data_IF_580847596698
#
_entry.id   IF_580847596698
#
_cell.length_a   1.000
_cell.length_b   1.000
_cell.length_c   1.000
_cell.angle_alpha   90.00
_cell.angle_beta   90.00
_cell.angle_gamma   90.00
#
_symmetry.space_group_name_H-M   'P 1'
#
loop_
_entity.id
_entity.type
_entity.pdbx_description
1 polymer ?
#
# COMPACT_ATOMS: atom_id res chain seq x y z
N UNK A 1 -7.05 37.72 24.98
CA UNK A 1 -8.01 37.29 24.10
C UNK A 1 -7.04 36.46 22.94
N UNK A 2 -6.45 35.17 23.35
CA UNK A 2 -5.96 34.45 22.76
C UNK A 2 -6.79 34.19 21.15
N UNK A 3 -5.78 33.91 20.23
CA UNK A 3 -6.24 35.16 18.59
C UNK A 3 -6.88 33.03 18.55
N UNK A 4 -8.15 33.22 17.94
CA UNK A 4 -9.11 32.18 17.51
C UNK A 4 -8.32 31.37 16.63
N UNK A 5 -8.09 29.96 16.39
CA UNK A 5 -7.49 29.81 15.20
C UNK A 5 -8.77 29.07 14.62
N UNK A 6 -8.40 29.37 13.27
CA UNK A 6 -9.29 28.75 12.29
C UNK A 6 -8.21 27.84 11.49
N UNK A 7 -8.47 26.33 12.02
CA UNK A 7 -7.56 25.69 10.95
C UNK A 7 -8.59 25.44 9.51
N UNK A 8 -7.26 25.42 8.44
CA UNK A 8 -8.09 25.03 6.90
C UNK A 8 -8.60 23.91 6.36
N UNK A 9 -8.52 23.32 7.34
CA UNK A 9 -9.21 21.68 7.09
C UNK A 9 -10.21 22.06 7.80
N UNK A 10 -10.16 21.92 9.52
CA UNK A 10 -11.02 21.75 10.49
C UNK A 10 -12.08 22.57 10.97
N UNK A 11 -11.57 23.92 10.32
CA UNK A 11 -12.50 25.20 10.60
C UNK A 11 -11.90 25.68 12.54
N UNK A 12 -12.93 26.28 13.01
CA UNK A 12 -13.25 26.57 14.18
C UNK A 12 -12.48 26.00 15.32
N UNK A 13 -11.42 26.11 16.34
CA UNK A 13 -10.83 24.83 17.07
C UNK A 13 -10.65 25.63 18.77
N UNK A 14 -12.29 26.23 19.14
CA UNK A 14 -11.76 26.50 20.49
C UNK A 14 -12.55 25.58 21.46
N UNK A 15 -12.77 26.73 23.10
CA UNK A 15 -13.43 25.73 24.04
C UNK A 15 -14.47 25.16 23.94
N UNK A 16 -14.67 23.86 24.24
CA UNK A 16 -15.97 23.03 24.07
C UNK A 16 -15.69 22.18 22.29
N UNK A 17 -14.43 22.64 21.86
CA UNK A 17 -15.11 21.67 20.33
C UNK A 17 -13.80 20.82 20.28
N UNK A 18 -13.66 19.86 19.10
CA UNK A 18 -12.78 18.96 19.43
C UNK A 18 -11.22 19.78 18.42
N UNK A 19 -10.46 18.87 19.76
CA UNK A 19 -9.22 19.67 18.76
C UNK A 19 -8.57 18.34 18.31
N UNK A 20 -8.86 18.62 16.65
CA UNK A 20 -8.06 17.80 15.53
C UNK A 20 -6.54 17.74 15.50
N UNK A 21 -5.69 19.18 15.53
CA UNK A 21 -4.26 19.00 15.22
C UNK A 21 -3.86 18.83 17.08
N UNK A 22 -3.85 17.87 17.66
CA UNK A 22 -3.49 16.89 18.88
C UNK A 22 -2.40 16.68 17.96
N UNK A 23 -1.76 16.04 17.06
CA UNK A 23 -0.87 14.71 16.87
C UNK A 23 0.69 15.64 17.08
N UNK A 24 1.53 14.79 17.80
CA UNK A 24 2.80 15.11 17.55
C UNK A 24 3.50 14.55 16.53
N UNK A 25 4.87 14.51 16.36
CA UNK A 25 6.19 14.33 15.07
C UNK A 25 5.77 13.15 15.37
N UNK A 26 6.18 12.22 16.48
CA UNK A 26 6.31 11.03 16.67
C UNK A 26 5.26 10.09 16.57
N UNK A 27 4.30 10.42 17.06
CA UNK A 27 2.94 9.56 16.53
C UNK A 27 2.78 9.73 15.15
N UNK A 28 3.09 11.01 14.45
CA UNK A 28 3.16 11.10 13.03
C UNK A 28 3.91 10.25 12.20
N UNK A 29 5.11 9.83 12.81
CA UNK A 29 5.83 8.91 12.06
C UNK A 29 5.60 7.66 12.32
N UNK A 30 4.79 6.60 13.88
CA UNK A 30 4.69 5.80 13.74
C UNK A 30 3.36 5.91 12.61
N UNK A 31 2.32 6.36 12.59
CA UNK A 31 1.16 6.62 11.47
C UNK A 31 1.55 6.27 10.34
N UNK A 32 2.46 7.28 9.66
CA UNK A 32 3.12 7.05 8.30
C UNK A 32 4.00 5.28 8.33
N UNK A 33 4.62 5.30 9.22
CA UNK A 33 5.15 3.83 9.12
C UNK A 33 4.04 2.88 9.02
N UNK A 34 2.91 3.10 9.94
CA UNK A 34 1.93 2.20 9.18
C UNK A 34 1.02 2.16 8.32
N UNK A 35 1.11 2.72 7.66
CA UNK A 35 0.96 3.77 6.28
C UNK A 35 1.25 3.05 5.44
N UNK A 36 2.84 2.59 5.47
CA UNK A 36 3.15 1.30 4.51
C UNK A 36 3.70 0.66 4.56
N UNK A 37 3.84 -0.09 6.07
CA UNK A 37 4.69 -1.61 5.99
C UNK A 37 2.64 -2.01 6.47
N UNK A 38 2.46 -2.87 5.25
CA UNK A 38 1.37 -3.68 4.91
C UNK A 38 1.48 -5.02 4.27
N UNK A 39 0.96 -5.14 3.03
CA UNK A 39 0.99 -5.94 2.15
C UNK A 39 2.61 -6.31 1.53
N UNK A 40 2.52 -4.87 1.04
CA UNK A 40 4.25 -4.75 0.47
C UNK A 40 5.23 -5.52 0.74
N UNK A 41 5.48 -5.53 1.94
CA UNK A 41 6.71 -5.94 2.61
C UNK A 41 6.93 -7.78 1.97
N UNK A 42 5.60 -8.37 2.21
CA UNK A 42 5.67 -9.71 2.43
C UNK A 42 6.05 -10.05 0.62
N UNK A 43 6.18 -9.15 -0.49
CA UNK A 43 6.83 -9.89 -1.49
C UNK A 43 8.29 -9.50 -1.82
N UNK A 44 8.96 -8.28 -0.79
CA UNK A 44 10.26 -8.30 -1.00
C UNK A 44 10.84 -9.13 -1.16
N UNK A 45 11.14 -10.30 -0.61
CA UNK A 45 12.07 -11.73 -0.95
C UNK A 45 11.74 -12.35 -2.40
N UNK A 46 10.37 -12.21 -2.98
CA UNK A 46 10.20 -12.64 -4.38
C UNK A 46 11.09 -11.75 -5.14
N UNK A 47 11.20 -10.47 -5.49
CA UNK A 47 11.24 -9.48 -5.72
C UNK A 47 12.77 -10.03 -6.67
N UNK A 48 13.19 -10.16 -5.46
CA UNK A 48 15.20 -10.16 -5.14
C UNK A 48 15.06 -11.83 -6.04
N UNK A 49 14.39 -12.72 -5.72
CA UNK A 49 14.23 -13.72 -6.61
C UNK A 49 14.59 -13.67 -8.24
N UNK A 50 13.41 -12.72 -9.05
CA UNK A 50 13.61 -12.70 -9.95
C UNK A 50 14.49 -11.63 -10.74
N UNK A 51 14.91 -11.08 -9.89
CA UNK A 51 16.04 -9.80 -10.64
C UNK A 51 17.70 -10.11 -10.16
N UNK A 52 17.82 -11.18 -9.54
CA UNK A 52 18.71 -11.25 -8.23
C UNK A 52 18.96 -10.26 -6.76
N UNK A 53 19.97 -10.39 -6.35
CA UNK A 53 19.82 -9.91 -4.75
C UNK A 53 20.12 -8.32 -5.42
N UNK A 54 21.09 -7.77 -6.35
CA UNK A 54 22.00 -6.53 -5.80
C UNK A 54 20.92 -5.69 -6.86
N UNK A 55 20.54 -5.79 -8.08
CA UNK A 55 19.84 -5.01 -8.63
C UNK A 55 18.38 -4.86 -7.84
N UNK A 56 17.66 -6.25 -7.78
CA UNK A 56 16.73 -5.93 -6.77
C UNK A 56 16.74 -5.06 -5.55
N UNK A 57 17.67 -5.01 -4.68
CA UNK A 57 18.20 -4.23 -3.59
C UNK A 57 18.31 -2.69 -4.03
N UNK A 58 18.77 -2.51 -5.01
CA UNK A 58 19.01 -1.38 -5.54
C UNK A 58 17.49 -0.82 -5.84
N UNK A 59 16.82 -1.62 -6.65
CA UNK A 59 15.55 -1.12 -6.92
C UNK A 59 14.88 -0.78 -5.81
N UNK A 60 15.20 -1.44 -4.26
CA UNK A 60 14.28 -1.00 -3.22
C UNK A 60 14.73 0.27 -2.46
N UNK A 61 16.14 0.05 -2.16
CA UNK A 61 16.92 1.56 -2.14
C UNK A 61 16.62 2.44 -2.82
N UNK A 62 16.29 2.93 -3.99
CA UNK A 62 16.57 3.49 -4.81
C UNK A 62 15.01 4.25 -5.58
N UNK A 63 13.69 3.38 -5.36
CA UNK A 63 12.60 3.71 -5.42
C UNK A 63 12.08 4.41 -3.87
N UNK A 64 13.02 3.76 -2.85
CA UNK A 64 12.75 4.43 -1.40
C UNK A 64 12.84 5.67 -1.37
N UNK A 65 14.15 6.14 -1.84
CA UNK A 65 15.14 7.38 -2.22
C UNK A 65 14.25 8.09 -2.76
N UNK A 66 14.01 8.13 -3.83
CA UNK A 66 12.73 8.90 -4.90
C UNK A 66 11.42 8.98 -4.29
N UNK A 67 10.80 7.96 -3.30
CA UNK A 67 9.16 7.92 -2.89
C UNK A 67 9.69 8.83 -1.86
N UNK A 68 10.65 9.36 -0.84
CA UNK A 68 11.14 10.03 0.20
C UNK A 68 11.32 11.68 -0.36
N UNK A 69 11.61 11.49 -1.61
CA UNK A 69 11.67 13.41 -1.95
C UNK A 69 10.29 13.31 -2.36
N UNK A 70 9.06 12.27 -3.19
CA UNK A 70 7.97 12.47 -3.28
C UNK A 70 7.08 12.87 -2.26
N UNK A 71 7.38 11.76 -1.24
CA UNK A 71 6.67 12.36 0.42
C UNK A 71 6.75 13.50 1.10
N UNK A 72 8.32 14.50 0.81
CA UNK A 72 8.90 15.73 0.88
C UNK A 72 7.95 16.49 0.36
N UNK A 73 7.81 16.44 -0.94
CA UNK A 73 6.90 17.32 -2.13
C UNK A 73 5.62 17.35 -1.26
N UNK A 74 5.12 16.06 -1.22
CA UNK A 74 3.47 16.31 -0.70
C UNK A 74 3.51 16.93 0.88
N UNK A 75 4.54 17.32 1.98
CA UNK A 75 4.51 17.63 2.90
C UNK A 75 4.78 19.83 2.51
N UNK A 76 5.39 19.70 1.63
CA UNK A 76 5.85 21.31 1.45
C UNK A 76 4.16 21.97 0.52
N UNK A 77 3.90 20.85 -0.37
CA UNK A 77 2.49 21.17 -0.94
C UNK A 77 1.46 21.50 0.09
N UNK A 78 1.04 20.37 0.97
CA UNK A 78 0.24 20.82 1.72
C UNK A 78 0.83 21.93 3.22
N UNK A 79 2.08 22.64 2.77
CA UNK A 79 2.12 23.40 4.03
C UNK A 79 1.92 25.26 2.83
N UNK A 80 1.78 24.62 1.88
CA UNK A 80 1.42 25.64 0.91
C UNK A 80 0.22 26.02 0.56
N UNK A 81 -0.64 24.84 0.78
CA UNK A 81 -2.06 24.91 0.48
C UNK A 81 -2.58 24.48 1.42
N UNK A 82 -2.77 24.79 2.71
CA UNK A 82 -3.08 23.96 3.78
C UNK A 82 -4.65 23.90 4.18
N UNK A 83 -5.50 24.02 2.87
CA UNK A 83 -6.84 23.78 2.56
C UNK A 83 -6.71 22.09 2.15
N UNK A 84 -5.42 21.37 1.92
CA UNK A 84 -5.59 19.93 1.30
C UNK A 84 -5.55 18.76 2.14
N UNK A 85 -6.71 17.92 2.24
CA UNK A 85 -7.08 16.78 3.26
C UNK A 85 -6.46 15.97 2.22
N UNK A 86 -6.62 15.75 1.46
CA UNK A 86 -6.87 14.14 0.28
C UNK A 86 -5.49 14.90 -0.14
N UNK A 87 -5.42 13.46 -1.67
CA UNK A 87 -4.84 13.78 -2.98
C UNK A 87 -6.07 14.19 -4.20
N UNK A 88 -6.75 13.87 -4.08
CA UNK A 88 -8.15 14.45 -4.55
C UNK A 88 -8.20 15.89 -4.42
N UNK A 89 -7.53 16.74 -3.39
CA UNK A 89 -7.92 18.45 -3.06
C UNK A 89 -6.96 18.43 -3.86
N UNK A 90 -5.65 18.37 -3.77
CA UNK A 90 -4.36 18.67 -4.62
C UNK A 90 -4.37 18.57 -6.05
N UNK A 91 -5.09 17.41 -6.62
CA UNK A 91 -5.60 16.84 -8.08
C UNK A 91 -6.75 18.50 -8.38
N UNK A 92 -7.61 18.72 -7.05
CA UNK A 92 -8.16 20.37 -7.45
C UNK A 92 -7.53 21.37 -7.74
N UNK A 93 -6.36 21.25 -6.82
CA UNK A 93 -5.60 22.68 -6.92
C UNK A 93 -4.69 22.70 -8.14
N UNK A 94 -4.19 21.28 -8.59
CA UNK A 94 -3.04 21.56 -10.10
C UNK A 94 -4.18 21.33 -11.28
N UNK A 95 -5.60 21.19 -11.15
CA UNK A 95 -6.12 20.70 -12.75
C UNK A 95 -7.58 21.25 -12.35
N UNK A 96 -8.21 21.38 -11.36
CA UNK A 96 -9.55 21.35 -11.29
C UNK A 96 -10.07 21.18 -11.09
N UNK A 97 -11.53 21.00 -11.50
CA UNK A 97 -12.64 19.65 -11.22
C UNK A 97 -12.14 18.63 -11.99
N UNK A 98 -11.73 18.41 -13.10
CA UNK A 98 -10.89 17.21 -13.68
C UNK A 98 -9.89 16.44 -13.05
N UNK A 99 -8.95 16.93 -12.14
CA UNK A 99 -8.14 16.59 -11.52
C UNK A 99 -8.73 16.01 -10.32
N UNK A 100 -9.55 16.76 -9.55
CA UNK A 100 -10.22 16.39 -8.05
C UNK A 100 -10.95 14.54 -8.73
N UNK A 101 -11.56 14.54 -9.89
CA UNK A 101 -12.56 13.62 -10.15
C UNK A 101 -11.64 12.19 -10.58
N UNK A 102 -10.03 13.03 -11.56
CA UNK A 102 -9.59 11.65 -11.54
C UNK A 102 -8.69 10.77 -10.54
N UNK A 103 -7.98 12.00 -9.54
CA UNK A 103 -7.43 11.78 -8.22
C UNK A 103 -8.25 10.69 -7.12
N UNK A 104 -9.59 11.40 -7.56
CA UNK A 104 -10.88 10.11 -6.63
C UNK A 104 -10.75 9.20 -7.13
N UNK A 105 -11.10 8.97 -8.28
CA UNK A 105 -11.42 7.10 -8.69
C UNK A 105 -10.12 6.97 -8.96
N UNK A 106 -8.70 7.26 -8.99
CA UNK A 106 -7.46 6.58 -9.26
C UNK A 106 -7.91 6.19 -7.48
N UNK A 107 -7.79 7.35 -6.79
CA UNK A 107 -7.33 6.15 -5.12
C UNK A 107 -8.62 5.53 -4.37
N UNK A 108 -10.23 5.21 -5.67
CA UNK A 108 -10.75 4.55 -5.06
C UNK A 108 -10.45 3.33 -5.43
N UNK A 109 -10.39 3.47 -6.94
CA UNK A 109 -10.09 1.85 -7.35
C UNK A 109 -8.22 1.19 -6.85
N UNK A 110 -7.20 1.81 -6.25
CA UNK A 110 -6.25 1.77 -5.20
C UNK A 110 -6.63 0.96 -4.07
N UNK A 111 -7.69 1.38 -3.05
CA UNK A 111 -8.40 1.03 -2.07
C UNK A 111 -8.99 0.04 -2.20
N UNK A 112 -9.73 -0.58 -3.70
CA UNK A 112 -10.59 -1.54 -3.80
C UNK A 112 -9.57 -2.45 -4.62
N UNK A 113 -8.52 -2.21 -5.14
CA UNK A 113 -7.39 -2.83 -5.10
C UNK A 113 -6.52 -3.61 -3.45
N UNK A 114 -6.15 -2.71 -2.92
CA UNK A 114 -5.47 -3.56 -1.81
C UNK A 114 -6.23 -3.82 -1.17
N UNK A 115 -7.78 -3.70 -0.88
CA UNK A 115 -8.63 -4.45 -0.33
C UNK A 115 -8.76 -6.14 -0.90
N UNK A 116 -9.17 -6.31 -1.87
CA UNK A 116 -8.66 -7.56 -2.87
C UNK A 116 -7.22 -8.09 -2.78
N UNK A 117 -6.22 -7.73 -2.22
CA UNK A 117 -4.75 -8.19 -2.03
C UNK A 117 -4.85 -8.32 -1.02
N UNK A 118 -5.76 -8.10 0.04
CA UNK A 118 -5.64 -8.36 1.73
C UNK A 118 -6.41 -9.66 1.78
N UNK A 119 -7.81 -9.67 0.71
CA UNK A 119 -8.51 -10.86 0.51
C UNK A 119 -7.40 -11.97 0.35
N UNK A 120 -6.65 -11.75 -0.91
CA UNK A 120 -6.10 -12.86 -1.71
C UNK A 120 -4.94 -13.32 -0.07
N UNK A 121 -4.21 -12.39 0.17
CA UNK A 121 -3.81 -12.86 1.41
C UNK A 121 -4.27 -13.46 2.57
N UNK A 122 -5.28 -13.03 3.26
CA UNK A 122 -6.17 -13.47 4.19
C UNK A 122 -6.76 -15.09 3.62
N UNK A 123 -6.84 -15.54 2.53
CA UNK A 123 -7.11 -17.18 1.94
C UNK A 123 -5.63 -17.92 1.88
N UNK A 124 -4.43 -17.27 1.90
CA UNK A 124 -2.73 -17.61 1.78
C UNK A 124 -2.87 -18.39 3.17
N UNK A 125 -3.63 -17.05 4.06
CA UNK A 125 -3.03 -17.38 5.72
C UNK A 125 -4.67 -18.61 6.04
N UNK A 126 -5.56 -18.74 5.48
CA UNK A 126 -6.03 -19.55 6.13
C UNK A 126 -6.31 -21.22 5.60
N UNK A 127 -5.89 -21.19 4.62
CA UNK A 127 -5.29 -22.49 3.68
C UNK A 127 -3.98 -22.96 4.45
N UNK A 128 -2.70 -21.97 4.21
CA UNK A 128 -1.38 -22.33 4.86
C UNK A 128 -1.75 -22.91 6.49
N UNK A 129 -2.58 -22.36 7.74
CA UNK A 129 -2.93 -22.67 8.94
C UNK A 129 -3.87 -24.05 9.05
N UNK A 130 -5.07 -24.06 7.87
CA UNK A 130 -5.74 -25.15 7.86
C UNK A 130 -5.46 -26.25 6.91
N UNK A 131 -4.10 -26.35 6.44
CA UNK A 131 -3.69 -27.07 5.25
C UNK A 131 -4.89 -27.66 4.25
N UNK A 132 -4.75 -26.46 3.55
CA UNK A 132 -6.40 -26.18 2.76
C UNK A 132 -7.73 -27.14 3.19
N UNK A 133 -8.37 -26.95 4.15
CA UNK A 133 -9.41 -27.45 4.65
C UNK A 133 -10.46 -27.43 3.59
N UNK A 134 -10.60 -26.29 2.88
CA UNK A 134 -11.83 -26.05 1.88
C UNK A 134 -11.37 -25.25 0.95
N UNK A 135 -12.00 -25.00 -0.38
CA UNK A 135 -11.71 -24.12 -1.52
C UNK A 135 -11.42 -23.17 -1.01
N UNK A 136 -9.95 -22.67 -2.08
CA UNK A 136 -9.38 -21.51 -1.48
C UNK A 136 -10.79 -19.76 -1.84
N UNK A 137 -11.54 -20.19 -2.89
CA UNK A 137 -12.61 -19.02 -3.03
C UNK A 137 -13.61 -19.28 -1.70
N UNK A 138 -13.85 -19.86 -1.44
CA UNK A 138 -14.45 -19.98 0.30
C UNK A 138 -13.82 -19.22 1.23
N UNK A 139 -12.96 -19.09 1.29
CA UNK A 139 -12.21 -18.32 2.03
C UNK A 139 -11.76 -16.90 1.71
N UNK A 140 -11.86 -16.65 0.60
CA UNK A 140 -11.78 -15.00 -0.08
C UNK A 140 -13.25 -14.58 -0.17
N UNK A 141 -14.49 -15.41 0.06
CA UNK A 141 -15.67 -15.27 -0.24
C UNK A 141 -15.78 -14.66 1.84
N UNK A 142 -15.67 -16.16 2.35
CA UNK A 142 -15.29 -15.13 3.38
C UNK A 142 -14.60 -14.04 4.22
N UNK A 143 -13.55 -13.50 3.46
CA UNK A 143 -12.72 -12.34 3.71
C UNK A 143 -13.62 -10.99 3.28
N UNK A 144 -14.50 -11.68 2.15
CA UNK A 144 -15.20 -10.66 1.73
C UNK A 144 -16.65 -10.13 2.65
N UNK A 145 -17.01 -11.30 2.92
CA UNK A 145 -18.20 -10.97 3.99
C UNK A 145 -18.20 -10.26 5.03
N UNK A 146 -17.06 -10.51 6.28
CA UNK A 146 -16.36 -10.31 7.36
C UNK A 146 -15.84 -8.82 7.12
N UNK A 147 -15.19 -8.75 5.56
CA UNK A 147 -14.50 -7.33 5.51
C UNK A 147 -15.63 -6.03 5.19
N UNK A 148 -16.93 -6.89 4.80
CA UNK A 148 -18.12 -6.03 4.33
C UNK A 148 -18.96 -5.79 5.78
N UNK A 149 -18.66 -6.84 6.58
CA UNK A 149 -19.47 -6.61 7.79
C UNK A 149 -19.33 -5.70 8.81
N UNK A 150 -17.98 -5.93 8.73
CA UNK A 150 -16.99 -5.02 10.06
C UNK A 150 -16.79 -3.95 9.41
N UNK A 151 -16.32 -3.60 8.11
CA UNK A 151 -16.04 -2.28 7.00
C UNK A 151 -17.41 -1.52 7.30
N UNK A 152 -18.66 -2.24 7.59
CA UNK A 152 -20.16 -1.04 7.72
C UNK A 152 -19.90 -0.71 8.99
N UNK A 153 -19.07 -0.74 9.80
CA UNK A 153 -19.00 -0.15 11.05
C UNK A 153 -18.59 1.69 10.96
N UNK A 154 -19.32 2.65 10.87
CA UNK A 154 -19.41 4.11 9.91
C UNK A 154 -18.03 4.72 10.96
N UNK A 155 -17.92 4.49 12.22
CA UNK A 155 -16.85 4.93 12.51
C UNK A 155 -15.66 4.78 12.58
N UNK A 156 -14.53 5.11 11.52
CA UNK A 156 -12.94 4.97 11.80
C UNK A 156 -12.80 4.71 13.31
N UNK A 157 -12.92 5.53 14.07
CA UNK A 157 -12.45 5.49 15.32
C UNK A 157 -12.83 4.24 16.20
N UNK A 158 -13.84 3.39 16.05
CA UNK A 158 -14.06 2.73 16.42
C UNK A 158 -13.26 0.96 16.20
N UNK A 159 -12.88 1.12 14.53
CA UNK A 159 -11.88 0.23 14.01
C UNK A 159 -10.26 0.50 14.73
N UNK A 160 -10.29 1.77 14.69
CA UNK A 160 -8.69 2.48 14.66
C UNK A 160 -7.58 1.01 15.33
N UNK A 161 -7.96 1.06 16.43
CA UNK A 161 -7.59 -0.05 17.53
C UNK A 161 -7.13 -1.14 16.56
N UNK A 162 -7.92 -2.17 15.92
CA UNK A 162 -7.77 -3.06 15.18
C UNK A 162 -6.41 -3.19 14.27
N UNK A 163 -6.35 -1.61 13.68
CA UNK A 163 -5.22 -1.24 13.18
C UNK A 163 -4.10 -1.46 13.41
N UNK A 164 -4.50 -0.96 15.07
CA UNK A 164 -3.16 -0.98 16.23
C UNK A 164 -2.36 -2.50 16.30
N UNK A 165 -3.44 -3.72 16.65
CA UNK A 165 -3.38 -5.05 16.18
C UNK A 165 -2.44 -5.50 15.31
N UNK A 166 -3.04 -5.23 13.90
CA UNK A 166 -2.75 -5.46 12.59
C UNK A 166 -1.45 -5.76 12.70
N UNK A 167 -0.93 -3.97 12.95
CA UNK A 167 0.66 -3.33 12.41
C UNK A 167 1.56 -4.69 13.50
N UNK A 168 1.17 -4.46 14.54
CA UNK A 168 2.02 -4.90 15.72
C UNK A 168 2.08 -6.88 15.30
N UNK A 169 1.12 -7.35 14.68
CA UNK A 169 0.67 -8.76 14.52
C UNK A 169 1.56 -8.84 12.63
N UNK A 170 2.02 -7.79 11.83
CA UNK A 170 2.14 -7.76 10.47
C UNK A 170 3.62 -7.66 10.51
N UNK A 171 4.59 -6.99 11.88
CA UNK A 171 6.10 -6.52 11.84
C UNK A 171 6.44 -8.13 12.90
N UNK A 172 5.71 -8.46 13.67
CA UNK A 172 5.96 -9.47 15.02
C UNK A 172 6.23 -10.86 13.63
N UNK A 173 5.04 -11.00 12.67
CA UNK A 173 5.10 -12.08 12.00
C UNK A 173 6.08 -12.45 11.01
N UNK A 174 6.41 -10.96 10.34
CA UNK A 174 7.70 -11.23 9.19
C UNK A 174 8.92 -11.17 10.27
N UNK A 175 9.10 -10.10 11.22
CA UNK A 175 10.41 -10.59 11.50
C UNK A 175 10.80 -12.07 12.46
N UNK A 176 9.29 -12.75 12.90
CA UNK A 176 10.12 -13.84 13.41
C UNK A 176 10.28 -15.20 11.76
N UNK A 177 9.52 -14.75 10.87
CA UNK A 177 9.49 -15.95 9.51
C UNK A 177 11.12 -15.15 9.22
N UNK A 178 11.71 -14.08 9.30
CA UNK A 178 13.28 -13.53 8.59
C UNK A 178 13.86 -14.15 9.61
N UNK A 179 14.03 -14.11 11.54
CA UNK A 179 14.74 -14.97 11.86
C UNK A 179 14.72 -16.60 12.04
N UNK A 180 13.68 -17.35 11.53
CA UNK A 180 13.31 -18.50 11.22
C UNK A 180 13.76 -19.04 10.54
N UNK A 181 14.10 -18.22 9.20
CA UNK A 181 14.33 -18.84 7.32
C UNK A 181 15.79 -18.45 7.81
N UNK A 182 16.22 -17.14 8.52
CA UNK A 182 17.31 -17.33 9.19
C UNK A 182 18.57 -18.06 9.58
N UNK A 183 17.90 -18.88 10.63
CA UNK A 183 18.73 -19.41 11.62
C UNK A 183 18.22 -21.44 10.88
N UNK A 184 17.54 -21.04 9.75
CA UNK A 184 17.26 -22.39 9.31
C UNK A 184 18.36 -22.58 8.24
N UNK A 185 19.18 -24.02 8.69
CA UNK A 185 20.13 -24.62 8.27
C UNK A 185 19.84 -24.76 6.71
N UNK A 186 18.48 -25.59 6.61
CA UNK A 186 17.93 -26.08 5.27
C UNK A 186 16.40 -25.86 4.43
N UNK A 187 16.30 -25.16 4.02
CA UNK A 187 14.80 -24.41 3.41
C UNK A 187 13.93 -24.88 3.41
N UNK A 188 12.90 -24.89 4.03
CA UNK A 188 11.68 -25.94 4.12
C UNK A 188 11.11 -26.74 3.09
N UNK A 189 11.33 -25.97 2.15
CA UNK A 189 10.97 -26.64 0.78
C UNK A 189 12.23 -27.28 -0.12
N UNK A 190 13.31 -27.17 0.26
CA UNK A 190 13.70 -28.35 -0.30
C UNK A 190 13.59 -29.91 -0.30
N UNK A 191 13.95 -30.79 -0.88
CA UNK A 191 14.28 -32.01 -0.74
C UNK A 191 14.39 -32.09 1.11
N UNK A 192 13.91 -33.37 1.58
CA UNK A 192 14.41 -33.64 3.35
C UNK A 192 15.68 -34.19 3.42
N UNK A 193 16.23 -34.73 2.10
CA UNK A 193 17.60 -35.64 2.05
C UNK A 193 18.38 -35.03 1.07
N UNK A 194 19.66 -35.81 0.58
CA UNK A 194 20.28 -35.56 -0.40
C UNK A 194 20.75 -33.86 -0.49
N UNK A 195 21.29 -33.71 -1.95
CA UNK A 195 22.20 -32.75 -1.85
C UNK A 195 20.80 -31.54 -2.65
N UNK A 196 21.02 -30.48 -2.44
CA UNK A 196 20.41 -28.95 -2.50
C UNK A 196 21.25 -28.03 -2.75
N UNK A 197 20.91 -26.95 -3.89
CA UNK A 197 21.60 -25.65 -3.86
C UNK A 197 19.98 -24.65 -3.43
N UNK A 198 20.41 -23.43 -3.54
CA UNK A 198 19.38 -22.07 -3.58
C UNK A 198 18.96 -21.80 -4.57
N UNK A 199 20.33 -21.91 -4.70
CA UNK A 199 20.29 -21.44 -6.87
C UNK A 199 20.64 -19.39 -6.17
N UNK A 200 20.75 -18.79 -5.32
CA UNK A 200 20.86 -17.62 -4.99
C UNK A 200 22.01 -16.84 -5.83
N UNK A 201 21.57 -15.74 -6.93
CA UNK A 201 22.70 -15.66 -7.64
C UNK A 201 22.73 -13.45 -7.24
N UNK A 202 24.05 -12.78 -7.26
CA UNK A 202 23.89 -11.53 -7.06
C UNK A 202 23.49 -10.84 -8.06
N UNK A 203 23.51 -11.27 -9.04
CA UNK A 203 23.17 -10.72 -10.71
C UNK A 203 22.20 -11.79 -11.48
N UNK A 204 21.15 -11.38 -11.74
CA UNK A 204 20.33 -12.56 -12.75
C UNK A 204 19.94 -11.68 -13.91
N UNK A 205 20.45 -12.47 -15.47
CA UNK A 205 20.25 -11.71 -16.20
C UNK A 205 18.65 -11.60 -16.74
N UNK A 206 17.76 -11.12 -15.69
CA UNK A 206 16.00 -11.25 -16.49
C UNK A 206 15.91 -10.25 -17.41
N UNK A 207 14.71 -10.71 -17.98
CA UNK A 207 13.69 -10.12 -18.78
C UNK A 207 13.52 -8.71 -18.06
N UNK A 208 13.50 -7.69 -19.20
CA UNK A 208 13.08 -6.44 -18.84
C UNK A 208 12.01 -6.36 -18.31
N UNK A 209 10.55 -7.45 -18.64
CA UNK A 209 9.76 -7.18 -17.97
C UNK A 209 9.30 -7.79 -16.49
N UNK A 210 10.65 -8.49 -16.12
CA UNK A 210 10.14 -9.21 -14.42
C UNK A 210 11.20 -7.95 -14.13
N UNK A 211 11.79 -6.87 -14.26
CA UNK A 211 12.42 -5.75 -14.00
C UNK A 211 11.67 -4.70 -13.16
N UNK A 212 10.39 -4.36 -14.65
CA UNK A 212 9.38 -3.58 -14.25
C UNK A 212 8.07 -4.07 -13.47
N UNK A 213 7.92 -5.73 -13.94
CA UNK A 213 7.05 -6.12 -12.15
C UNK A 213 7.92 -5.64 -11.06
N UNK A 214 8.39 -6.20 -10.87
CA UNK A 214 9.50 -5.74 -9.56
C UNK A 214 9.48 -4.22 -8.92
N UNK A 215 9.61 -3.76 -9.97
CA UNK A 215 9.72 -1.96 -10.03
C UNK A 215 8.12 -1.47 -9.46
N UNK A 216 7.04 -2.30 -10.30
CA UNK A 216 5.81 -1.87 -10.16
C UNK A 216 5.12 -2.49 -8.42
N UNK A 217 5.59 -3.56 -8.18
CA UNK A 217 5.35 -4.34 -6.41
C UNK A 217 6.26 -3.02 -5.36
N UNK A 218 7.62 -3.07 -5.75
CA UNK A 218 8.17 -2.23 -5.05
C UNK A 218 7.89 -0.88 -4.78
N UNK A 219 7.34 -0.22 -5.88
CA UNK A 219 6.07 1.01 -5.54
C UNK A 219 4.81 1.39 -5.06
N UNK A 220 4.56 -0.18 -5.18
CA UNK A 220 3.09 -0.50 -4.61
C UNK A 220 3.40 -0.53 -2.62
N UNK A 221 4.31 -1.03 -2.75
CA UNK A 221 5.19 -1.12 -0.90
C UNK A 221 5.21 0.08 -0.42
N UNK A 222 5.75 1.25 -1.23
CA UNK A 222 5.82 2.50 -0.65
C UNK A 222 4.45 3.39 -0.96
N UNK A 223 3.99 3.21 -1.84
CA UNK A 223 2.48 3.75 -1.87
C UNK A 223 1.69 4.46 -0.50
N UNK A 224 1.99 4.83 0.32
CA UNK A 224 1.25 5.28 1.54
C UNK A 224 1.03 6.65 1.47
N UNK A 225 1.79 7.52 0.35
CA UNK A 225 1.69 8.96 0.22
C UNK A 225 0.55 9.18 0.27
N UNK A 226 -0.81 8.69 -0.40
CA UNK A 226 -2.47 9.65 -0.01
C UNK A 226 -2.48 9.57 1.39
N UNK A 227 -2.13 8.73 1.95
CA UNK A 227 -2.86 9.17 4.21
C UNK A 227 -1.95 9.90 4.31
N UNK A 228 -0.77 10.88 3.53
CA UNK A 228 0.11 11.47 4.14
C UNK A 228 -0.53 13.02 4.59
N UNK A 229 -1.55 13.56 3.58
CA UNK A 229 -2.12 14.67 3.88
C UNK A 229 -2.91 14.82 4.60
N UNK A 230 -3.52 13.46 5.49
CA UNK A 230 -4.24 13.62 6.30
C UNK A 230 -3.70 13.70 7.82
N UNK A 231 -2.50 12.72 8.11
CA UNK A 231 -1.73 12.74 9.13
C UNK A 231 -0.78 14.46 8.86
N UNK A 232 -0.49 14.84 8.48
CA UNK A 232 0.17 16.69 8.46
C UNK A 232 -1.15 17.27 8.42
N UNK A 233 -2.24 16.84 8.44
CA UNK A 233 -3.22 18.33 8.82
C UNK A 233 -3.64 17.90 10.25
N UNK A 234 -3.84 16.74 10.82
CA UNK A 234 -3.81 16.51 12.18
C UNK A 234 -2.30 16.63 12.80
N UNK A 235 -1.18 17.21 12.54
CA UNK A 235 0.04 17.40 13.15
C UNK A 235 0.09 18.68 14.11
N UNK A 236 0.08 18.72 15.24
CA UNK A 236 -0.17 19.87 15.92
C UNK A 236 1.10 21.26 15.53
N UNK A 237 2.30 20.54 15.19
CA UNK A 237 2.99 21.17 14.23
C UNK A 237 3.46 21.14 12.66
N UNK A 238 2.29 21.16 11.57
CA UNK A 238 3.24 20.56 10.19
C UNK A 238 4.45 21.02 9.82
N UNK A 239 5.37 22.08 10.70
CA UNK A 239 6.69 22.34 10.39
C UNK A 239 7.53 20.73 10.64
N UNK A 240 7.28 20.36 11.62
CA UNK A 240 8.28 18.92 12.28
C UNK A 240 7.40 17.81 11.63
N UNK A 241 6.54 17.62 10.34
CA UNK A 241 6.72 16.70 9.51
C UNK A 241 7.64 15.68 8.94
N UNK A 242 8.41 16.72 8.57
CA UNK A 242 9.97 16.08 7.76
C UNK A 242 11.01 15.15 8.35
N UNK A 243 10.69 15.71 10.27
CA UNK A 243 11.13 14.71 11.23
C UNK A 243 10.78 13.25 11.12
N UNK A 244 9.26 13.20 11.16
CA UNK A 244 8.23 12.09 10.82
C UNK A 244 8.41 11.19 9.86
N UNK A 245 8.52 12.04 8.68
CA UNK A 245 9.27 11.38 7.41
C UNK A 245 10.16 10.50 7.26
N UNK A 246 11.58 11.40 7.84
CA UNK A 246 12.70 10.82 8.03
C UNK A 246 12.67 9.30 8.22
N UNK A 247 11.91 9.58 9.70
CA UNK A 247 11.99 8.62 10.59
C UNK A 247 11.49 7.15 9.91
N UNK A 248 10.16 7.33 9.40
CA UNK A 248 9.62 6.65 8.73
C UNK A 248 9.77 5.80 7.39
N UNK A 249 10.79 6.52 6.46
CA UNK A 249 10.95 6.42 5.22
C UNK A 249 12.64 5.77 5.64
N UNK A 250 13.22 5.59 6.47
CA UNK A 250 14.47 5.32 6.73
C UNK A 250 14.34 4.21 7.31
N UNK A 251 12.92 3.66 8.02
CA UNK A 251 12.47 2.32 8.81
C UNK A 251 11.89 1.59 7.99
N UNK A 252 11.26 1.54 6.89
CA UNK A 252 10.34 1.06 5.68
C UNK A 252 11.60 0.52 5.29
N UNK A 253 12.69 1.42 4.86
CA UNK A 253 13.15 0.90 3.42
C UNK A 253 14.65 0.14 4.44
N UNK A 254 14.71 0.25 5.44
CA UNK A 254 15.22 -0.59 6.20
C UNK A 254 14.81 -1.90 6.13
N UNK A 255 13.88 -1.70 6.73
CA UNK A 255 12.84 -3.43 6.87
C UNK A 255 12.81 -4.11 5.42
N UNK A 256 12.39 -3.17 4.62
CA UNK A 256 12.10 -3.84 3.18
C UNK A 256 13.44 -4.58 2.45
N UNK A 257 14.59 -3.92 2.67
CA UNK A 257 16.08 -4.34 2.45
C UNK A 257 16.49 -5.29 3.47
N UNK A 258 16.24 -5.84 4.79
CA UNK A 258 16.78 -6.56 5.51
C UNK A 258 15.81 -7.82 5.07
N UNK A 259 14.95 -7.49 4.94
CA UNK A 259 13.74 -8.98 5.26
C UNK A 259 14.01 -9.58 3.69
N UNK A 260 14.11 -8.41 2.55
CA UNK A 260 14.35 -8.76 1.25
C UNK A 260 15.57 -9.68 0.81
N UNK A 261 16.23 -8.92 1.21
CA UNK A 261 17.83 -9.26 1.73
C UNK A 261 17.80 -11.19 2.37
N UNK A 262 18.08 -10.74 3.82
CA UNK A 262 17.82 -11.70 4.23
C UNK A 262 17.16 -13.21 4.21
N UNK A 263 15.86 -13.42 3.75
CA UNK A 263 15.16 -14.10 3.50
C UNK A 263 15.46 -14.87 2.24
N UNK A 264 15.59 -13.97 0.94
CA UNK A 264 16.14 -14.67 -0.36
C UNK A 264 17.41 -15.00 0.03
N UNK A 265 18.71 -14.89 0.14
CA UNK A 265 19.92 -15.66 0.72
C UNK A 265 19.54 -17.16 1.08
N UNK A 266 18.67 -17.21 2.25
CA UNK A 266 18.41 -17.87 3.14
C UNK A 266 17.51 -19.03 2.76
N UNK A 267 16.28 -18.54 1.64
CA UNK A 267 15.48 -19.96 1.04
C UNK A 267 15.82 -19.81 -0.23
N UNK A 268 16.70 -18.70 -1.39
CA UNK A 268 16.54 -18.81 -2.83
C UNK A 268 15.30 -19.40 -3.24
N UNK A 269 15.73 -20.58 -3.95
CA UNK A 269 14.78 -20.76 -5.35
C UNK A 269 13.39 -21.34 -4.54
N UNK A 270 13.50 -21.84 -3.16
CA UNK A 270 12.81 -22.40 -2.21
C UNK A 270 11.91 -21.20 -1.31
N UNK A 271 11.45 -20.45 -2.03
CA UNK A 271 10.86 -18.82 -1.58
C UNK A 271 9.27 -19.04 -2.13
N UNK A 272 8.82 -18.62 -1.03
CA UNK A 272 6.92 -19.06 -1.05
C UNK A 272 6.72 -17.40 -1.45
N UNK A 273 5.43 -16.71 -1.93
CA UNK A 273 5.05 -15.59 -1.69
C UNK A 273 3.75 -15.72 -1.54
N UNK A 274 2.96 -15.09 -0.65
CA UNK A 274 4.01 -14.36 0.23
C UNK A 274 5.08 -14.92 1.26
N UNK A 275 6.02 -14.18 1.36
CA UNK A 275 7.17 -14.12 2.25
C UNK A 275 6.79 -15.53 3.43
N UNK A 276 5.81 -15.42 4.47
CA UNK A 276 5.15 -16.19 5.16
C UNK A 276 5.35 -17.46 5.10
N UNK A 277 5.01 -17.67 4.28
CA UNK A 277 5.04 -19.35 3.52
C UNK A 277 6.73 -20.10 3.60
N UNK A 278 7.35 -19.30 4.05
CA UNK A 278 9.21 -20.04 3.57
C UNK A 278 9.30 -19.98 5.05
N UNK A 279 8.89 -19.90 5.53
CA UNK A 279 9.28 -20.52 7.49
C UNK A 279 9.07 -21.87 7.77
N UNK A 280 8.62 -22.85 7.00
CA UNK A 280 8.45 -24.18 7.30
C UNK A 280 6.93 -24.10 7.98
N UNK A 281 6.25 -25.69 8.35
CA UNK A 281 5.32 -25.92 8.51
C UNK A 281 4.74 -25.02 9.71
N UNK A 282 5.44 -25.63 10.64
CA UNK A 282 4.93 -24.32 12.20
C UNK A 282 5.25 -23.13 12.49
N UNK A 283 5.99 -22.78 11.54
CA UNK A 283 6.33 -20.87 11.53
C UNK A 283 5.78 -20.35 10.58
N UNK A 284 4.99 -20.79 9.67
CA UNK A 284 4.29 -20.53 8.30
C UNK A 284 2.95 -20.45 9.44
N UNK A 285 2.67 -21.82 9.88
CA UNK A 285 1.08 -21.54 10.52
C UNK A 285 0.83 -20.68 11.20
N UNK A 286 2.09 -20.97 12.67
CA UNK A 286 2.12 -19.35 13.71
C UNK A 286 2.23 -17.86 12.91
N UNK A 287 3.22 -17.62 12.14
CA UNK A 287 3.08 -16.31 11.17
C UNK A 287 2.36 -16.09 10.95
N UNK A 288 1.34 -17.15 10.28
CA UNK A 288 0.22 -16.17 9.34
C UNK A 288 -1.20 -16.27 10.52
N UNK A 289 -1.27 -16.72 11.79
CA UNK A 289 -1.89 -16.64 12.79
C UNK A 289 -1.65 -15.34 13.05
N UNK A 290 -0.66 -15.19 13.51
CA UNK A 290 -0.28 -13.50 14.24
C UNK A 290 -0.81 -12.81 13.05
N UNK A 291 0.19 -12.87 11.86
CA UNK A 291 -0.35 -12.22 10.45
C UNK A 291 -1.89 -11.54 10.22
N UNK A 292 -2.54 -12.39 10.68
CA UNK A 292 -4.36 -12.66 10.30
C UNK A 292 -4.69 -11.49 10.66
N UNK A 293 -4.13 -11.20 12.13
CA UNK A 293 -4.83 -9.64 12.63
C UNK A 293 -5.19 -8.47 11.88
N UNK A 294 -3.71 -8.49 11.45
CA UNK A 294 -3.40 -7.35 10.05
C UNK A 294 -3.82 -7.41 8.57
N UNK A 295 -3.66 -8.94 8.50
CA UNK A 295 -4.56 -8.64 7.13
C UNK A 295 -6.25 -8.66 6.81
N UNK A 296 -6.67 -8.92 8.16
CA UNK A 296 -8.21 -8.26 8.61
C UNK A 296 -7.95 -6.32 8.38
N UNK A 297 -7.47 -6.31 9.24
CA UNK A 297 -7.16 -4.82 9.35
C UNK A 297 -7.29 -4.17 8.18
N UNK A 298 -6.28 -4.50 7.15
CA UNK A 298 -6.12 -4.17 6.00
C UNK A 298 -7.51 -4.38 4.99
N UNK A 299 -7.77 -4.85 5.37
CA UNK A 299 -9.23 -5.29 4.08
C UNK A 299 -10.47 -4.95 4.48
N UNK A 300 -10.80 -4.64 6.24
CA UNK A 300 -11.51 -3.75 6.98
C UNK A 300 -11.56 -2.22 6.21
N UNK A 301 -10.37 -2.05 6.42
CA UNK A 301 -10.40 -0.48 6.67
C UNK A 301 -10.21 -0.26 4.96
N UNK A 302 -9.61 -0.87 3.87
CA UNK A 302 -9.65 -1.24 2.75
C UNK A 302 -11.09 -0.75 1.93
N UNK A 303 -11.91 -1.39 2.49
CA UNK A 303 -13.38 -1.49 2.03
C UNK A 303 -13.68 -0.54 2.77
N UNK A 304 -13.74 -0.05 3.88
CA UNK A 304 -14.35 1.16 4.55
C UNK A 304 -14.40 2.40 3.52
N UNK A 305 -12.68 2.60 3.70
CA UNK A 305 -12.31 3.54 3.41
C UNK A 305 -12.82 3.98 1.66
N UNK A 306 -12.81 2.72 0.54
CA UNK A 306 -13.64 2.56 -0.55
C UNK A 306 -15.03 2.51 -0.83
N UNK A 307 -15.88 2.89 0.44
CA UNK A 307 -16.98 2.99 0.43
C UNK A 307 -17.57 3.97 0.85
N UNK A 308 -16.84 5.03 2.00
CA UNK A 308 -17.02 5.91 2.37
C UNK A 308 -16.55 7.40 1.32
N UNK A 309 -15.64 7.19 0.37
CA UNK A 309 -15.19 7.86 -0.53
C UNK A 309 -16.68 8.12 -1.30
N UNK A 310 -17.37 6.84 -2.25
CA UNK A 310 -18.48 6.96 -2.84
C UNK A 310 -19.56 7.27 -1.86
N UNK A 311 -19.55 7.13 -0.47
CA UNK A 311 -21.05 7.36 0.13
C UNK A 311 -21.13 9.07 0.34
N UNK A 312 -19.89 9.90 0.89
CA UNK A 312 -19.46 10.92 0.96
C UNK A 312 -20.10 11.78 0.02
N UNK A 313 -19.63 11.30 -1.41
CA UNK A 313 -19.73 12.11 -2.88
C UNK A 313 -21.26 11.79 -3.16
N UNK A 314 -22.16 10.91 -2.88
CA UNK A 314 -23.22 10.81 -3.30
C UNK A 314 -24.41 11.35 -2.20
N UNK A 315 -23.83 11.48 -1.45
CA UNK A 315 -24.66 11.76 -0.48
C UNK A 315 -24.34 13.57 0.10
N UNK A 316 -23.67 14.02 -1.03
CA UNK A 316 -22.95 15.20 -0.59
C UNK A 316 -24.10 16.57 -0.51
N UNK A 317 -24.39 17.34 0.12
CA UNK A 317 -25.03 18.23 0.30
C UNK A 317 -26.93 18.08 0.32
N UNK A 318 -27.04 16.32 0.84
CA UNK A 318 -27.63 15.78 1.39
C UNK A 318 -28.17 15.58 2.88
N UNK A 319 -29.43 15.92 3.64
CA UNK A 319 -29.54 16.14 4.83
C UNK A 319 -29.08 14.76 5.65
N UNK A 320 -29.58 13.29 4.76
CA UNK A 320 -29.12 12.09 5.20
C UNK A 320 -27.68 11.54 4.78
N UNK A 321 -26.74 12.78 4.88
CA UNK A 321 -25.29 12.17 4.75
C UNK A 321 -24.55 12.02 6.08
N UNK A 322 -25.62 12.82 7.40
CA UNK A 322 -25.39 12.62 8.38
C UNK A 322 -26.50 12.66 9.69
N UNK A 323 -27.77 12.62 8.82
CA UNK A 323 -28.92 11.76 9.28
C UNK A 323 -28.96 10.30 9.37
N UNK A 324 -29.14 9.79 10.72
CA UNK A 324 -29.49 8.33 10.34
C UNK A 324 -31.00 7.86 10.01
N UNK A 325 -31.06 8.27 8.82
CA UNK A 325 -32.26 7.67 7.77
C UNK A 325 -32.30 6.23 6.99
N UNK A 326 -32.97 6.03 7.19
CA UNK A 326 -33.03 4.49 6.05
C UNK A 326 -32.05 4.72 4.73
N UNK A 327 -32.37 6.08 3.90
CA UNK A 327 -31.94 6.34 3.01
C UNK A 327 -30.07 6.11 3.51
N UNK A 328 -29.88 6.74 4.83
CA UNK A 328 -28.35 7.19 4.89
C UNK A 328 -28.02 5.78 5.18
N UNK A 329 -28.38 4.80 6.03
CA UNK A 329 -28.24 3.18 5.94
C UNK A 329 -27.97 2.64 4.75
N UNK A 330 -29.09 2.46 3.60
CA UNK A 330 -29.03 1.91 2.59
C UNK A 330 -27.97 2.11 1.43
N UNK A 331 -27.58 3.54 1.40
CA UNK A 331 -26.14 3.94 0.51
C UNK A 331 -25.11 3.58 0.95
N UNK A 332 -25.50 3.13 2.39
CA UNK A 332 -23.89 3.10 3.15
C UNK A 332 -23.98 1.99 2.87
N UNK A 333 -24.89 0.57 3.50
CA UNK A 333 -24.26 -0.90 3.52
C UNK A 333 -24.31 -0.92 1.40
N UNK A 334 -25.21 -0.36 1.43
CA UNK A 334 -24.99 -0.24 -0.61
C UNK A 334 -23.56 -0.34 -1.00
N UNK A 335 -23.14 1.12 -0.74
CA UNK A 335 -21.56 1.13 -0.88
C UNK A 335 -20.61 -0.06 -0.17
N UNK A 336 -20.33 -0.26 1.03
CA UNK A 336 -19.70 -1.17 1.64
C UNK A 336 -19.78 -2.74 0.90
N UNK A 337 -20.79 -3.20 0.85
CA UNK A 337 -21.31 -4.57 0.12
C UNK A 337 -20.73 -4.00 -1.49
N UNK A 338 -20.93 -3.16 -2.32
CA UNK A 338 -20.54 -2.97 -3.94
C UNK A 338 -18.93 -2.64 -3.75
N UNK A 339 -18.27 -2.34 -2.90
CA UNK A 339 -16.66 -2.04 -2.65
C UNK A 339 -16.18 -3.59 -2.13
N UNK A 340 -16.65 -4.27 -1.10
CA UNK A 340 -15.90 -5.66 -0.78
C UNK A 340 -16.34 -6.52 -2.03
N UNK A 341 -17.33 -6.23 -2.49
CA UNK A 341 -17.65 -7.46 -3.55
C UNK A 341 -17.07 -7.09 -5.18
N UNK A 342 -16.66 -6.03 -5.48
CA UNK A 342 -15.32 -5.47 -5.99
C UNK A 342 -14.23 -6.16 -5.87
N UNK A 343 -13.60 -5.73 -4.28
CA UNK A 343 -12.31 -6.35 -4.32
C UNK A 343 -12.35 -8.03 -4.14
N UNK A 344 -13.42 -8.42 -4.09
CA UNK A 344 -13.80 -10.08 -4.00
C UNK A 344 -13.64 -10.42 -5.78
N UNK A 345 -13.99 -10.20 -6.10
CA UNK A 345 -13.77 -10.41 -7.85
C UNK A 345 -12.67 -10.06 -8.57
N UNK A 346 -11.80 -8.92 -7.74
CA UNK A 346 -10.75 -9.11 -8.18
C UNK A 346 -9.84 -10.18 -7.83
N UNK A 347 -9.54 -10.41 -6.23
CA UNK A 347 -8.82 -11.23 -5.62
C UNK A 347 -8.77 -12.58 -6.55
N UNK A 348 -10.07 -13.34 -7.05
CA UNK A 348 -10.21 -14.55 -7.40
C UNK A 348 -10.09 -14.32 -9.23
N UNK A 349 -9.83 -12.69 -9.56
CA UNK A 349 -9.65 -12.52 -11.29
C UNK A 349 -8.29 -12.79 -11.18
N UNK A 350 -7.71 -12.38 -9.80
CA UNK A 350 -5.94 -12.07 -10.22
C UNK A 350 -5.71 -13.18 -8.81
N UNK A 351 -5.11 -14.31 -8.84
CA UNK A 351 -4.95 -14.81 -7.08
C UNK A 351 -3.63 -15.06 -7.64
N UNK A 352 -3.22 -14.44 -7.48
CA UNK A 352 -1.20 -14.16 -7.85
C UNK A 352 -1.10 -13.19 -6.89
N UNK A 353 -0.74 -13.13 -5.26
CA UNK A 353 -0.39 -12.24 -4.63
C UNK A 353 0.78 -10.77 -5.29
N UNK A 354 1.70 -11.16 -5.50
CA UNK A 354 3.03 -10.76 -6.33
C UNK A 354 2.74 -10.08 -7.21
N UNK A 355 1.63 -10.44 -8.40
CA UNK A 355 0.90 -9.88 -9.72
C UNK A 355 0.02 -9.60 -9.55
N UNK A 356 -0.79 -9.18 -8.72
CA UNK A 356 -1.90 -8.24 -8.01
C UNK A 356 -1.31 -7.08 -7.26
N UNK A 357 0.01 -7.52 -6.34
CA UNK A 357 0.37 -5.86 -5.83
C UNK A 357 1.35 -5.26 -7.28
N UNK A 358 1.99 -6.08 -7.87
CA UNK A 358 2.58 -5.41 -9.09
C UNK A 358 1.23 -4.54 -10.14
N UNK A 359 0.23 -4.72 -10.42
CA UNK A 359 -1.30 -4.25 -11.31
C UNK A 359 -1.35 -3.26 -10.67
N UNK A 360 -1.46 -2.99 -9.12
CA UNK A 360 -1.86 -1.92 -8.12
C UNK A 360 -1.07 -0.78 -8.30
N UNK A 361 0.50 -1.54 -8.11
CA UNK A 361 1.62 -0.38 -8.25
C UNK A 361 1.75 0.25 -9.59
N UNK A 362 1.62 -0.16 -10.57
CA UNK A 362 1.75 -0.17 -11.68
C UNK A 362 0.24 0.79 -12.35
N UNK A 363 -0.73 0.83 -12.15
CA UNK A 363 -2.16 1.49 -12.55
C UNK A 363 -1.65 2.28 -11.28
N UNK A 364 -1.72 2.67 -10.26
CA UNK A 364 -2.64 3.18 -9.14
C UNK A 364 -1.70 4.46 -8.41
N UNK A 365 -0.74 3.12 -7.74
CA UNK A 365 0.51 3.77 -7.28
C UNK A 365 1.44 4.79 -7.69
N UNK A 366 1.69 4.40 -8.92
CA UNK A 366 2.79 5.27 -9.78
C UNK A 366 2.21 6.77 -9.55
N UNK A 367 1.01 6.67 -10.42
CA UNK A 367 0.04 8.05 -10.45
C UNK A 367 -0.03 8.65 -9.06
N UNK A 368 -0.44 7.94 -8.16
CA UNK A 368 -0.45 8.96 -6.48
C UNK A 368 0.72 9.16 -5.84
N UNK A 369 2.07 8.32 -6.43
CA UNK A 369 3.25 8.35 -5.78
C UNK A 369 3.96 9.48 -6.16
N UNK A 370 4.16 9.24 -7.77
CA UNK A 370 5.24 9.69 -8.84
C UNK A 370 4.33 11.06 -9.40
N UNK A 371 3.63 10.53 -9.98
CA UNK A 371 3.12 11.78 -11.36
C UNK A 371 2.29 13.13 -10.77
N UNK A 372 1.75 12.46 -9.48
CA UNK A 372 1.16 13.39 -8.74
C UNK A 372 2.19 14.29 -8.22
N UNK A 373 3.30 13.87 -7.07
CA UNK A 373 4.05 14.30 -6.34
C UNK A 373 4.99 15.69 -7.37
N UNK A 374 5.36 14.77 -8.75
CA UNK A 374 6.11 15.55 -9.26
C UNK A 374 5.37 16.64 -10.26
N UNK A 375 4.11 16.59 -10.69
CA UNK A 375 3.54 17.67 -10.51
C UNK A 375 2.98 19.18 -9.61
N UNK A 376 2.92 18.37 -8.45
CA UNK A 376 2.70 18.91 -7.51
C UNK A 376 3.78 20.05 -7.02
N UNK A 377 5.18 19.76 -7.46
CA UNK A 377 6.72 20.41 -7.20
C UNK A 377 6.39 21.53 -8.02
N UNK A 378 6.26 21.00 -9.29
CA UNK A 378 6.28 22.01 -10.85
C UNK A 378 5.20 23.03 -10.58
N UNK A 379 4.08 22.55 -9.85
CA UNK A 379 3.04 23.81 -9.66
C UNK A 379 3.77 24.53 -8.96
N UNK A 380 3.90 24.33 -7.79
CA UNK A 380 4.24 25.29 -6.82
C UNK A 380 5.23 26.35 -6.94
N UNK A 381 6.52 25.63 -7.47
CA UNK A 381 7.51 26.25 -8.29
C UNK A 381 7.52 26.62 -9.32
N UNK A 382 7.11 26.30 -10.48
CA UNK A 382 6.89 27.24 -11.19
C UNK A 382 6.46 28.57 -11.44
N UNK A 383 5.51 28.96 -10.74
CA UNK A 383 4.90 29.69 -10.39
C UNK A 383 5.54 30.79 -9.26
N UNK A 384 6.79 30.43 -8.99
CA UNK A 384 7.39 31.30 -8.30
C UNK A 384 8.24 31.89 -9.09
N UNK A 385 8.67 31.28 -10.27
CA UNK A 385 9.86 31.67 -11.17
C UNK A 385 9.38 32.96 -11.99
N UNK A 386 8.39 33.24 -11.77
CA UNK A 386 7.55 34.48 -12.19
C UNK A 386 7.70 36.06 -11.21
N UNK A 387 7.39 35.50 -9.97
CA UNK A 387 8.25 36.68 -8.84
C UNK A 387 9.45 36.52 -8.46
N UNK A 388 10.63 35.31 -8.98
CA UNK A 388 11.67 35.79 -8.25
C UNK A 388 12.76 35.22 -9.12
N UNK A 389 14.46 35.35 -9.88
CA UNK A 389 14.99 34.62 -10.05
C UNK A 389 15.47 33.47 -9.81
N UNK A 390 15.56 32.41 -10.40
CA UNK A 390 15.60 31.18 -10.51
C UNK A 390 17.21 30.69 -9.61
N UNK A 391 17.23 30.40 -8.14
CA UNK A 391 18.82 30.18 -7.93
C UNK A 391 19.04 28.75 -9.21
N UNK A 392 20.99 28.63 -8.39
CA UNK A 392 21.04 27.61 -9.16
C UNK A 392 20.98 25.98 -8.94
N UNK A 393 19.94 25.80 -7.87
CA UNK A 393 19.48 24.69 -7.30
C UNK A 393 18.22 24.50 -7.97
N UNK A 394 17.52 25.57 -8.81
CA UNK A 394 16.36 25.22 -9.53
C UNK A 394 16.19 24.25 -10.50
N UNK A 395 17.42 24.56 -11.63
CA UNK A 395 16.90 23.63 -12.65
C UNK A 395 17.18 22.44 -12.40
N UNK A 396 18.45 21.63 -11.32
CA UNK A 396 18.50 20.75 -10.93
C UNK A 396 17.00 19.52 -10.59
N UNK A 397 15.94 20.68 -9.80
CA UNK A 397 15.30 20.21 -9.54
C UNK A 397 13.92 19.55 -9.98
N UNK A 398 14.06 21.08 -11.21
CA UNK A 398 13.25 20.82 -11.99
C UNK A 398 13.29 19.30 -13.14
N UNK A 399 14.14 18.67 -13.63
CA UNK A 399 14.54 17.98 -13.79
C UNK A 399 14.46 16.33 -13.52
N UNK A 400 14.57 16.75 -12.08
CA UNK A 400 14.66 15.46 -11.02
C UNK A 400 13.03 15.37 -10.89
N UNK A 401 12.11 16.48 -10.71
CA UNK A 401 10.42 15.83 -11.00
C UNK A 401 10.13 15.43 -12.45
N UNK A 402 10.65 16.48 -13.19
CA UNK A 402 10.11 15.44 -14.73
C UNK A 402 10.67 14.55 -15.05
N UNK A 403 11.37 14.03 -14.05
CA UNK A 403 12.47 12.70 -14.72
C UNK A 403 11.31 11.54 -13.68
N UNK A 404 11.08 12.27 -12.19
CA UNK A 404 9.69 11.30 -11.73
C UNK A 404 8.47 10.87 -12.02
N UNK A 405 7.84 12.33 -13.16
CA UNK A 405 6.37 11.97 -13.96
C UNK A 405 7.28 11.22 -14.78
N UNK A 406 8.11 11.24 -15.41
CA UNK A 406 8.08 10.49 -16.78
C UNK A 406 8.24 8.81 -16.31
N UNK A 407 9.04 8.55 -15.44
CA UNK A 407 9.05 7.48 -14.80
C UNK A 407 7.95 7.00 -14.22
N UNK A 408 7.16 7.82 -13.94
CA UNK A 408 5.74 7.34 -13.12
C UNK A 408 5.01 6.43 -14.33
N UNK A 409 5.38 7.75 -15.75
CA UNK A 409 4.15 7.05 -16.79
C UNK A 409 5.15 5.61 -17.17
N UNK A 410 6.16 5.25 -17.53
CA UNK A 410 6.70 4.56 -17.71
C UNK A 410 6.39 3.06 -17.06
N UNK A 411 6.47 3.13 -15.50
CA UNK A 411 6.15 1.98 -14.60
C UNK A 411 4.34 1.62 -14.67
N UNK A 412 3.36 2.89 -15.00
CA UNK A 412 2.13 3.15 -15.42
C UNK A 412 2.05 1.81 -16.38
N UNK A 413 2.12 2.34 -17.95
CA UNK A 413 2.39 1.76 -19.06
C UNK A 413 3.11 0.65 -18.66
N UNK A 414 4.25 0.33 -18.94
CA UNK A 414 4.91 -0.89 -18.81
C UNK A 414 4.64 -1.70 -17.54
N UNK A 415 4.45 -1.21 -16.58
CA UNK A 415 4.25 -1.57 -15.50
C UNK A 415 2.39 -2.85 -15.55
N UNK A 416 2.11 -2.41 -16.41
CA UNK A 416 0.52 -2.40 -16.48
C UNK A 416 0.15 -3.45 -17.17
N UNK A 417 1.32 -3.31 -18.51
CA UNK A 417 2.02 -4.42 -19.60
C UNK A 417 2.41 -5.99 -18.88
N UNK A 418 3.38 -5.75 -18.28
CA UNK A 418 4.30 -6.63 -17.08
C UNK A 418 3.55 -7.60 -16.38
N UNK A 419 2.72 -6.42 -15.74
CA UNK A 419 1.36 -7.49 -14.63
C UNK A 419 0.64 -8.21 -15.55
N UNK A 420 0.17 -7.46 -16.58
CA UNK A 420 -0.39 -8.47 -17.70
C UNK A 420 -0.30 -9.97 -18.02
N UNK A 421 1.34 -9.36 -18.59
CA UNK A 421 2.19 -10.78 -19.59
C UNK A 421 2.13 -11.75 -17.79
N UNK A 422 2.75 -11.09 -16.79
CA UNK A 422 3.01 -12.46 -15.75
C UNK A 422 1.81 -13.13 -15.21
N UNK A 423 0.49 -12.36 -15.10
CA UNK A 423 -0.68 -13.28 -14.80
C UNK A 423 -1.07 -14.13 -15.88
N UNK A 424 -1.14 -13.63 -17.24
CA UNK A 424 -1.22 -14.49 -18.48
C UNK A 424 -0.35 -15.51 -18.35
N UNK A 425 1.06 -15.70 -17.79
CA UNK A 425 2.08 -16.59 -17.86
C UNK A 425 1.31 -17.09 -17.04
N UNK A 426 1.22 -16.78 -15.38
CA UNK A 426 0.69 -17.99 -14.51
C UNK A 426 -0.51 -18.82 -14.61
N UNK A 427 -1.34 -18.27 -15.32
CA UNK A 427 -2.46 -18.88 -15.81
C UNK A 427 -2.23 -20.28 -17.06
N UNK A 428 -0.68 -19.26 -18.28
CA UNK A 428 -0.97 -20.83 -18.84
C UNK A 428 -0.07 -22.02 -18.54
N UNK A 429 0.88 -21.48 -17.32
CA UNK A 429 1.88 -22.84 -16.54
C UNK A 429 0.48 -23.62 -15.44
N UNK A 430 -0.41 -23.08 -15.39
CA UNK A 430 -1.13 -24.06 -14.51
C UNK A 430 -1.24 -23.85 -12.85
N UNK A 431 -0.45 -22.80 -12.87
CA UNK A 431 -0.71 -22.38 -11.48
C UNK A 431 -1.69 -22.10 -10.66
N UNK A 432 -2.69 -22.14 -11.57
CA UNK A 432 -4.11 -21.73 -11.26
C UNK A 432 -5.00 -22.00 -12.71
N UNK A 433 -5.77 -22.86 -12.50
CA UNK A 433 -6.07 -23.47 -13.96
C UNK A 433 -7.28 -22.49 -14.28
N UNK A 434 -7.85 -21.58 -13.71
CA UNK A 434 -8.95 -20.66 -14.54
C UNK A 434 -9.03 -19.64 -13.14
N UNK A 435 -9.98 -18.72 -13.13
CA UNK A 435 -10.09 -17.65 -12.08
C UNK A 435 -11.07 -18.17 -11.66
N UNK A 436 -11.49 -18.15 -10.04
CA UNK A 436 -12.12 -18.73 -9.04
C UNK A 436 -11.92 -20.32 -9.13
N UNK A 437 -10.78 -20.42 -9.13
CA UNK A 437 -9.92 -21.83 -8.72
C UNK A 437 -10.22 -22.52 -6.89
N UNK A 438 -10.79 -23.79 -6.68
CA UNK A 438 -10.35 -24.24 -5.74
C UNK A 438 -9.28 -24.73 -5.28
N UNK A 439 -7.98 -24.26 -6.31
CA UNK A 439 -6.84 -24.60 -5.99
C UNK A 439 -5.91 -23.91 -4.31
N UNK A 440 -5.04 -24.98 -4.03
CA UNK A 440 -4.21 -24.69 -2.56
C UNK A 440 -3.11 -23.09 -2.85
N UNK A 441 -3.95 -21.88 -2.49
CA UNK A 441 -2.48 -20.84 -2.87
C UNK A 441 -1.67 -20.58 -1.80
N UNK A 442 -1.31 -21.30 -0.87
CA UNK A 442 -0.51 -21.09 0.13
C UNK A 442 0.98 -21.71 0.02
N UNK A 443 0.60 -22.40 -0.82
CA UNK A 443 1.95 -23.30 -1.21
C UNK A 443 3.28 -22.46 -1.98
#
# INVERSE_FOLDING_TARGET
MDAVEVDAVFGFQGEGHVHYTSMGWMQAAVILLKTQVGLGVLAMPSMLQMVGAVPGTLIIVGLGILTTWCDYVVGTFKRNHPEVYSVADAGYIMFGTFGRELFSFAYWCFTVGVAGAAMVAISIAFNAITDHATCTVVWVVIAAVVAAAAGSIQTLNRISWISWVGVIGIFTAVIMVTIAVGVQERPAAAPPTGPWDKDTHAFISAPIWDVISVMSTVLFSYSGTPAFFGVISEMKNPRDYNKSLAVCQFLTTGLFTAIGVVVYFKAGQYLSSPALGSAGPLIKKVAYGIALAGLWASAILFVHCAAKLIFVRVMRNSPHLTALTPTHYIVWFGTTITCATLAFLLAESIPFFGSLLGLIGALFSSLMTLQATGWMWLFDNWHRRKNSNPGWDFWPLVVLNVFIIVLGFFIQIMGTVAAGMDIRNQYRKGAVDRPFSCKDNSK
#
